data_IF_855781330798
#
_entry.id   IF_855781330798
#
_cell.length_a   1.000
_cell.length_b   1.000
_cell.length_c   1.000
_cell.angle_alpha   90.00
_cell.angle_beta   90.00
_cell.angle_gamma   90.00
#
_symmetry.space_group_name_H-M   'P 1'
#
loop_
_entity.id
_entity.type
_entity.pdbx_description
1 polymer ?
#
# COMPACT_ATOMS: atom_id res chain seq x y z
N UNK A 1 8.18 31.41 -11.92
CA UNK A 1 8.66 29.86 -12.06
C UNK A 1 7.74 29.21 -11.46
N UNK A 2 6.96 28.43 -11.54
CA UNK A 2 5.52 27.95 -11.50
C UNK A 2 6.23 26.86 -11.01
N UNK A 3 6.23 25.89 -10.07
CA UNK A 3 6.73 24.62 -8.98
C UNK A 3 5.08 23.98 -9.33
N UNK A 4 5.22 22.81 -10.03
CA UNK A 4 3.75 22.32 -10.11
C UNK A 4 4.49 21.26 -9.34
N UNK A 5 3.88 21.28 -7.93
CA UNK A 5 3.76 20.10 -6.90
C UNK A 5 3.34 19.07 -7.15
N UNK A 6 3.28 18.14 -7.86
CA UNK A 6 2.53 17.20 -8.42
C UNK A 6 1.87 16.50 -6.78
N UNK A 7 0.54 16.24 -6.61
CA UNK A 7 0.26 16.11 -5.51
C UNK A 7 0.22 14.54 -5.66
N UNK A 8 1.15 13.79 -5.17
CA UNK A 8 1.03 12.49 -4.36
C UNK A 8 0.30 12.04 -3.44
N UNK A 9 -0.77 10.88 -4.00
CA UNK A 9 -1.88 10.65 -3.26
C UNK A 9 -1.07 9.39 -2.74
N UNK A 10 -0.32 9.26 -1.72
CA UNK A 10 -0.20 8.41 -0.82
C UNK A 10 -1.13 7.78 -0.36
N UNK A 11 -1.78 6.73 -1.11
CA UNK A 11 -2.19 5.56 -0.11
C UNK A 11 -1.83 4.81 0.61
N UNK A 12 -1.56 4.79 1.46
CA UNK A 12 -0.95 3.70 2.82
C UNK A 12 -1.55 2.37 2.14
N UNK A 13 -1.22 1.92 1.17
CA UNK A 13 -2.14 0.67 1.90
C UNK A 13 -0.86 -0.73 2.55
N UNK A 14 -1.86 -0.78 3.66
CA UNK A 14 -1.05 -1.60 4.70
C UNK A 14 -0.65 -2.73 4.46
N UNK A 15 0.56 -3.10 4.07
CA UNK A 15 1.32 -3.77 3.74
C UNK A 15 1.24 -4.88 5.06
N UNK A 16 0.15 -6.32 4.75
CA UNK A 16 0.19 -7.06 5.43
C UNK A 16 1.58 -7.85 5.43
N UNK A 17 2.46 -7.50 6.95
CA UNK A 17 3.69 -8.31 6.74
C UNK A 17 3.24 -9.55 7.35
N UNK A 18 3.87 -9.91 5.74
CA UNK A 18 4.25 -11.36 5.87
C UNK A 18 5.33 -12.02 6.77
N UNK A 19 5.80 -12.24 7.66
CA UNK A 19 6.83 -12.99 8.40
C UNK A 19 7.75 -14.18 7.61
N UNK A 20 8.22 -13.77 6.46
CA UNK A 20 8.73 -15.02 5.94
C UNK A 20 10.12 -14.96 6.79
N UNK A 21 10.58 -16.00 7.82
CA UNK A 21 11.19 -16.32 8.84
C UNK A 21 12.76 -17.23 7.64
N UNK A 22 14.12 -15.98 7.89
CA UNK A 22 15.18 -16.23 7.22
C UNK A 22 15.64 -17.91 6.90
N UNK A 23 15.36 -18.57 6.04
CA UNK A 23 16.11 -19.99 6.30
C UNK A 23 15.24 -21.17 6.34
N UNK A 24 13.84 -21.02 6.05
CA UNK A 24 12.98 -21.78 5.78
C UNK A 24 12.52 -21.91 4.62
N UNK A 25 13.02 -23.15 3.77
CA UNK A 25 12.63 -23.69 2.61
C UNK A 25 11.21 -23.57 2.32
N UNK A 26 10.34 -23.06 1.35
CA UNK A 26 9.20 -23.30 1.38
C UNK A 26 8.91 -24.65 0.67
N UNK A 27 8.57 -25.49 1.36
CA UNK A 27 8.24 -27.05 1.19
C UNK A 27 6.88 -27.30 0.02
N UNK A 28 6.53 -26.05 -0.67
CA UNK A 28 5.73 -25.98 -1.84
C UNK A 28 6.15 -25.62 -3.10
N UNK A 29 7.93 -25.75 -3.15
CA UNK A 29 8.08 -26.07 -4.78
C UNK A 29 8.31 -27.26 -5.73
N UNK A 30 7.07 -28.22 -5.49
CA UNK A 30 6.81 -29.03 -6.41
C UNK A 30 5.69 -29.58 -6.60
N UNK A 31 4.33 -28.56 -5.94
CA UNK A 31 3.17 -28.56 -6.53
C UNK A 31 2.79 -27.59 -7.97
N UNK A 32 1.69 -27.85 -8.94
CA UNK A 32 1.42 -26.58 -9.77
C UNK A 32 0.62 -25.92 -9.04
N UNK A 33 1.12 -24.76 -8.00
CA UNK A 33 0.81 -23.90 -7.87
C UNK A 33 1.01 -22.70 -8.20
N UNK A 34 -0.28 -22.17 -8.34
CA UNK A 34 -0.82 -20.88 -8.64
C UNK A 34 0.24 -19.57 -8.13
N UNK A 35 0.85 -18.91 -8.63
CA UNK A 35 1.67 -17.73 -8.12
C UNK A 35 1.30 -16.86 -8.53
N UNK A 36 0.05 -15.62 -7.38
CA UNK A 36 -0.50 -14.36 -7.48
C UNK A 36 0.71 -13.36 -8.29
N UNK A 37 1.41 -13.67 -7.18
CA UNK A 37 2.52 -12.90 -7.49
C UNK A 37 3.08 -12.32 -8.97
N UNK A 38 3.51 -13.59 -9.30
CA UNK A 38 4.44 -13.75 -10.40
C UNK A 38 3.42 -13.39 -11.56
N UNK A 39 2.23 -13.89 -11.89
CA UNK A 39 1.33 -12.93 -12.32
C UNK A 39 1.25 -11.91 -12.54
N UNK A 40 0.72 -11.37 -11.33
CA UNK A 40 0.85 -9.59 -11.57
C UNK A 40 1.69 -8.90 -11.80
N UNK A 41 2.97 -9.22 -11.06
CA UNK A 41 3.93 -8.89 -11.78
C UNK A 41 4.69 -8.75 -13.53
N UNK A 42 4.37 -9.83 -14.23
CA UNK A 42 3.96 -9.82 -15.57
C UNK A 42 2.88 -8.44 -15.94
N UNK A 43 1.85 -8.63 -15.35
CA UNK A 43 0.72 -7.41 -15.91
C UNK A 43 1.41 -6.01 -15.83
N UNK A 44 1.89 -5.69 -14.81
CA UNK A 44 2.93 -4.92 -14.58
C UNK A 44 4.33 -4.16 -15.29
N UNK A 45 4.39 -5.65 -15.71
CA UNK A 45 6.29 -4.93 -16.24
C UNK A 45 7.24 -5.42 -15.39
N UNK A 46 6.97 -5.64 -13.77
CA UNK A 46 7.67 -5.87 -12.87
C UNK A 46 8.55 -6.92 -13.09
N UNK A 47 9.70 -6.91 -13.00
CA UNK A 47 10.41 -8.59 -12.49
C UNK A 47 10.24 -9.03 -11.48
N UNK A 48 9.74 -10.31 -11.48
CA UNK A 48 9.43 -10.70 -10.09
C UNK A 48 10.73 -11.75 -9.41
N UNK A 49 11.32 -11.45 -10.27
CA UNK A 49 12.73 -12.32 -9.33
C UNK A 49 13.68 -11.31 -8.91
N UNK A 50 13.37 -9.82 -8.97
CA UNK A 50 14.14 -8.78 -8.26
C UNK A 50 13.04 -8.50 -7.14
N UNK A 51 11.98 -9.06 -7.24
CA UNK A 51 10.87 -8.73 -5.99
C UNK A 51 10.90 -10.17 -5.05
N UNK A 52 11.27 -11.39 -5.33
CA UNK A 52 11.35 -12.69 -4.52
C UNK A 52 12.88 -12.34 -3.99
N UNK A 53 13.74 -12.41 -4.98
CA UNK A 53 15.03 -11.98 -4.07
C UNK A 53 14.75 -10.71 -3.12
N UNK A 54 14.29 -9.45 -3.50
CA UNK A 54 14.00 -8.40 -2.31
C UNK A 54 13.30 -9.37 -1.29
N UNK A 55 11.96 -9.75 -1.60
CA UNK A 55 11.57 -10.29 -0.27
C UNK A 55 11.93 -11.49 1.04
N UNK A 56 13.23 -12.13 0.76
CA UNK A 56 13.98 -12.72 0.98
C UNK A 56 15.01 -12.24 1.66
N UNK A 57 15.41 -10.97 1.21
CA UNK A 57 17.02 -10.67 1.67
C UNK A 57 16.45 -9.88 3.03
N UNK A 58 17.82 -8.94 3.76
CA UNK A 58 17.63 -8.28 4.86
C UNK A 58 17.40 -7.23 4.37
N UNK A 59 16.90 -6.72 2.95
CA UNK A 59 16.36 -5.56 1.85
C UNK A 59 15.11 -5.42 2.59
N UNK A 60 14.18 -6.17 2.27
CA UNK A 60 12.91 -6.47 2.36
C UNK A 60 13.06 -6.90 4.17
N UNK A 61 13.35 -6.98 4.73
CA UNK A 61 12.97 -6.74 6.31
C UNK A 61 13.33 -5.42 6.92
N UNK A 62 14.54 -4.86 6.15
CA UNK A 62 14.33 -3.60 6.87
C UNK A 62 13.57 -2.61 6.12
N UNK A 63 13.06 -2.82 4.77
CA UNK A 63 11.96 -2.06 4.53
C UNK A 63 10.71 -2.15 5.22
N UNK A 64 9.93 -3.27 5.70
CA UNK A 64 8.77 -3.75 6.24
C UNK A 64 9.27 -2.84 7.44
N UNK A 65 10.55 -3.26 8.62
CA UNK A 65 10.84 -2.50 9.51
C UNK A 65 10.65 -0.99 9.59
N UNK A 66 10.96 -0.37 8.79
CA UNK A 66 11.19 1.36 8.08
C UNK A 66 9.34 1.41 8.08
N UNK A 67 9.02 1.13 7.29
CA UNK A 67 6.87 1.09 6.99
C UNK A 67 6.80 1.03 8.63
N UNK A 68 7.13 0.12 9.80
CA UNK A 68 6.45 -0.18 11.00
C UNK A 68 6.72 1.02 11.91
N UNK A 69 7.76 1.30 11.94
CA UNK A 69 8.22 2.76 12.58
C UNK A 69 7.15 4.05 12.24
N UNK A 70 7.42 3.97 10.99
CA UNK A 70 6.40 5.32 10.35
C UNK A 70 4.77 4.82 10.96
N UNK A 71 4.11 3.56 10.79
CA UNK A 71 3.27 3.45 11.18
C UNK A 71 2.66 3.16 12.75
N UNK A 72 4.33 3.11 13.34
CA UNK A 72 4.05 3.44 15.03
C UNK A 72 3.65 4.98 15.45
N UNK A 73 4.28 6.06 14.31
CA UNK A 73 4.05 7.22 14.62
C UNK A 73 3.06 8.08 14.31
N UNK A 74 1.98 7.33 13.78
CA UNK A 74 0.29 7.85 13.37
C UNK A 74 -0.13 8.58 15.00
N UNK A 75 -0.92 9.42 14.31
CA UNK A 75 -1.81 9.78 15.53
C UNK A 75 -3.11 10.23 15.05
N UNK A 76 -4.14 9.57 15.51
CA UNK A 76 -4.28 8.67 16.24
C UNK A 76 -3.32 7.23 16.26
N UNK A 77 -2.91 6.76 17.08
CA UNK A 77 -2.60 5.07 16.82
C UNK A 77 -3.36 4.32 16.41
N UNK A 78 -2.36 3.63 15.15
CA UNK A 78 -3.09 2.64 14.47
C UNK A 78 -3.86 1.47 15.68
N UNK A 79 -5.29 1.14 15.10
CA UNK A 79 -6.00 0.21 16.25
C UNK A 79 -6.22 -0.81 15.56
N UNK A 80 -6.88 -0.95 14.19
CA UNK A 80 -7.53 -1.63 13.67
C UNK A 80 -6.99 -1.11 11.78
N UNK A 81 -7.26 -2.55 10.83
CA UNK A 81 -7.13 -1.88 9.81
C UNK A 81 -8.41 -2.32 8.85
N UNK A 82 -8.51 -1.64 7.41
CA UNK A 82 -7.53 -0.83 7.10
C UNK A 82 -7.77 0.55 7.96
N UNK A 83 -6.39 1.47 7.86
CA UNK A 83 -5.99 2.32 8.53
C UNK A 83 -5.79 3.42 7.71
N UNK A 84 -6.92 4.45 7.05
CA UNK A 84 -7.06 5.28 5.75
C UNK A 84 -6.94 6.50 6.31
N UNK A 85 -5.85 7.70 5.80
CA UNK A 85 -5.70 9.16 5.98
C UNK A 85 -5.84 9.41 4.52
N UNK A 86 -6.64 10.43 4.92
CA UNK A 86 -6.39 11.68 3.48
C UNK A 86 -5.72 13.17 3.86
N UNK A 87 -4.94 13.44 3.13
CA UNK A 87 -4.03 14.67 3.13
C UNK A 87 -3.49 14.49 4.69
N UNK A 88 -2.92 13.43 4.88
CA UNK A 88 -2.13 12.59 5.92
C UNK A 88 -2.71 12.96 7.35
N UNK A 89 -4.30 13.23 7.17
CA UNK A 89 -4.88 13.63 8.46
C UNK A 89 -5.52 12.31 8.71
N UNK A 90 -6.06 11.91 10.20
CA UNK A 90 -7.04 10.88 9.93
C UNK A 90 -7.98 11.71 10.82
N UNK A 91 -9.48 11.01 10.40
CA UNK A 91 -10.52 11.15 10.87
C UNK A 91 -11.44 9.68 11.34
N UNK A 92 -11.98 9.64 12.33
CA UNK A 92 -12.92 7.84 12.03
C UNK A 92 -14.21 8.25 10.99
N UNK A 93 -14.48 9.54 11.16
CA UNK A 93 -15.68 9.91 9.97
C UNK A 93 -15.10 9.55 8.48
N UNK A 94 -14.05 10.30 8.19
CA UNK A 94 -13.37 9.75 6.62
C UNK A 94 -13.03 8.38 6.60
N UNK A 95 -12.38 8.34 7.66
CA UNK A 95 -11.90 6.17 8.23
C UNK A 95 -13.53 4.98 7.40
N UNK A 96 -14.28 6.39 8.07
CA UNK A 96 -16.08 4.91 8.14
C UNK A 96 -16.26 5.44 6.47
N UNK A 97 -16.10 6.76 6.22
CA UNK A 97 -16.68 7.06 4.57
C UNK A 97 -15.98 6.71 3.46
N UNK A 98 -14.56 6.21 3.60
CA UNK A 98 -13.30 6.01 2.48
C UNK A 98 -13.34 4.31 2.60
N UNK A 99 -14.08 3.52 3.89
CA UNK A 99 -14.19 2.47 3.56
C UNK A 99 -15.60 1.92 2.59
N UNK A 100 -16.35 3.04 2.74
CA UNK A 100 -17.48 2.72 1.90
C UNK A 100 -16.99 2.78 0.73
N UNK A 101 -17.33 4.10 0.27
CA UNK A 101 -16.73 4.79 -1.25
C UNK A 101 -15.81 5.86 -0.55
N UNK A 102 -13.98 5.34 -1.55
CA UNK A 102 -13.28 6.06 -1.26
C UNK A 102 -13.26 6.83 -2.11
N UNK A 103 -13.70 6.62 -3.69
CA UNK A 103 -13.72 7.54 -4.68
C UNK A 103 -14.49 8.43 -4.66
N UNK A 104 -15.39 8.58 -3.78
CA UNK A 104 -16.61 10.07 -3.31
C UNK A 104 -15.14 10.74 -2.39
N UNK A 105 -14.79 9.86 -1.82
CA UNK A 105 -13.97 11.18 -0.47
C UNK A 105 -12.54 11.81 -0.94
N UNK A 106 -12.03 10.85 -2.03
CA UNK A 106 -11.28 11.80 -2.82
C UNK A 106 -11.28 12.58 -3.70
N UNK A 107 -12.59 12.45 -4.66
CA UNK A 107 -12.94 13.46 -5.49
C UNK A 107 -13.61 14.71 -4.47
N UNK A 108 -14.20 14.57 -3.37
CA UNK A 108 -14.29 15.59 -2.57
C UNK A 108 -13.29 16.30 -2.00
N UNK A 109 -12.26 15.26 -1.02
CA UNK A 109 -10.94 15.84 -1.10
C UNK A 109 -10.13 17.11 -1.72
N UNK A 110 -10.47 17.05 -3.15
CA UNK A 110 -9.79 17.21 -4.35
C UNK A 110 -9.61 18.48 -4.31
N UNK A 111 -8.69 19.42 -4.49
CA UNK A 111 -8.90 21.23 -4.88
C UNK A 111 -8.43 21.35 -6.30
N UNK A 112 -8.48 20.71 -7.23
CA UNK A 112 -8.09 20.71 -8.46
C UNK A 112 -9.38 20.73 -9.50
N UNK A 113 -8.90 21.10 -10.87
CA UNK A 113 -9.91 20.17 -11.93
C UNK A 113 -10.56 19.09 -11.58
N UNK A 114 -11.76 19.18 -11.34
CA UNK A 114 -12.80 17.44 -11.06
C UNK A 114 -11.88 16.84 -12.31
N UNK A 115 -11.80 15.89 -11.92
CA UNK A 115 -11.71 15.06 -13.55
C UNK A 115 -13.25 14.32 -13.80
N UNK A 116 -13.21 13.82 -14.73
CA UNK A 116 -14.55 13.35 -15.31
C UNK A 116 -15.27 12.17 -14.07
N UNK A 117 -14.29 11.70 -13.80
CA UNK A 117 -14.78 10.26 -13.01
C UNK A 117 -15.17 10.50 -11.65
N UNK A 118 -15.05 11.79 -11.52
CA UNK A 118 -15.42 12.40 -9.91
C UNK A 118 -17.12 13.21 -10.06
N UNK A 119 -17.72 12.81 -11.36
CA UNK A 119 -19.00 13.39 -11.80
C UNK A 119 -19.68 12.34 -11.89
N UNK A 120 -19.55 11.26 -11.23
CA UNK A 120 -20.78 9.88 -11.58
C UNK A 120 -21.89 9.88 -10.40
#
# INVERSE_FOLDING_TARGET
MMVVMGVVVVVVVVVVVMMVEPGKSDARQGMNYFNPFAACANETGVDYSDVEECMRSDVGVKLQHNIGERQAQLDPRLSYVPWILIDDEFTEKTLTEAQDDLMRVVCDAYKGPTPEACQE
#
